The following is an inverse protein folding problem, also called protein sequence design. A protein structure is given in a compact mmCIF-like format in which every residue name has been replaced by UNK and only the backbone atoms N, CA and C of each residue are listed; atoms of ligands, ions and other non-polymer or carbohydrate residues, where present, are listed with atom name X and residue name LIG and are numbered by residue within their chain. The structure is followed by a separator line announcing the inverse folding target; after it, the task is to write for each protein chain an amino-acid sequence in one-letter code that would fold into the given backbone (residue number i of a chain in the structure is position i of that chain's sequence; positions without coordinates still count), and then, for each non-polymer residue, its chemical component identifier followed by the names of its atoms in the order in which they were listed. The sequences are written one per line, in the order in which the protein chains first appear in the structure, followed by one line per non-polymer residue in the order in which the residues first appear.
data_IF_541281048801
#
_entry.id   IF_541281048801
#
_cell.length_a   1.000
_cell.length_b   1.000
_cell.length_c   1.000
_cell.angle_alpha   90.00
_cell.angle_beta   90.00
_cell.angle_gamma   90.00
#
_symmetry.space_group_name_H-M   'P 1'
#
loop_
_entity.id
_entity.type
_entity.pdbx_description
1 polymer ?
#
# COMPACT_ATOMS: atom_id res chain seq x y z
N UNK A 1 11.76 4.73 5.34
CA UNK A 1 11.81 5.79 4.51
C UNK A 1 11.79 6.41 3.20
N UNK A 2 13.50 6.20 2.97
CA UNK A 2 14.06 6.59 1.47
C UNK A 2 13.82 5.78 1.09
N UNK A 3 14.32 4.34 0.51
CA UNK A 3 14.13 3.01 -0.18
C UNK A 3 12.72 2.81 -0.53
N UNK A 4 11.55 3.23 0.09
CA UNK A 4 10.03 2.99 -0.42
C UNK A 4 10.21 4.20 -1.13
N UNK A 5 10.73 5.52 -0.93
CA UNK A 5 10.13 7.29 -1.80
C UNK A 5 10.88 6.95 -2.78
N UNK A 6 11.71 6.34 -3.49
CA UNK A 6 13.36 6.14 -4.10
C UNK A 6 12.49 5.41 -4.92
N UNK A 7 11.95 3.96 -4.58
CA UNK A 7 10.86 3.14 -5.26
C UNK A 7 9.48 3.38 -5.98
N UNK A 8 8.79 4.01 -5.41
CA UNK A 8 7.60 4.59 -5.66
C UNK A 8 8.15 5.91 -6.78
N UNK A 9 8.89 6.74 -6.80
CA UNK A 9 9.05 7.53 -7.52
C UNK A 9 9.69 6.89 -9.01
N UNK A 10 10.25 6.17 -9.00
CA UNK A 10 11.41 4.89 -9.81
C UNK A 10 9.56 4.60 -10.61
N UNK A 11 9.14 3.83 -10.19
CA UNK A 11 8.03 3.01 -10.56
C UNK A 11 6.80 4.14 -10.77
N UNK A 12 6.80 5.28 -10.38
CA UNK A 12 5.87 6.14 -10.54
C UNK A 12 5.87 6.88 -12.22
N UNK A 13 7.81 7.41 -12.14
CA UNK A 13 7.64 7.61 -13.45
C UNK A 13 7.93 6.53 -14.74
N UNK A 14 8.40 5.45 -14.27
CA UNK A 14 8.45 4.51 -15.56
C UNK A 14 6.75 4.30 -15.90
N UNK A 15 5.32 3.61 -14.84
CA UNK A 15 4.81 3.36 -15.55
C UNK A 15 3.90 4.76 -16.33
N UNK A 16 4.40 5.99 -15.65
CA UNK A 16 3.88 6.83 -16.86
C UNK A 16 4.45 7.17 -17.62
N UNK A 17 5.64 6.77 -18.07
CA UNK A 17 6.01 6.56 -19.20
C UNK A 17 5.72 6.17 -20.47
N UNK A 18 5.57 4.94 -19.60
CA UNK A 18 5.28 3.36 -20.53
C UNK A 18 3.73 3.69 -20.99
N UNK A 19 2.65 4.29 -20.14
CA UNK A 19 1.29 4.67 -20.26
C UNK A 19 1.19 5.62 -21.60
N UNK A 20 1.88 6.96 -21.80
CA UNK A 20 2.16 7.29 -22.67
C UNK A 20 2.78 7.48 -24.07
N UNK A 21 3.59 6.38 -23.92
CA UNK A 21 4.19 5.80 -24.96
C UNK A 21 3.62 4.97 -25.86
N UNK A 22 2.27 4.49 -25.28
CA UNK A 22 1.95 3.11 -25.84
C UNK A 22 -0.11 3.27 -26.13
N UNK A 23 -0.51 3.80 -25.13
CA UNK A 23 -1.85 3.67 -25.09
C UNK A 23 -1.97 4.73 -26.39
N UNK A 24 -3.52 4.77 -27.08
CA UNK A 24 -3.95 6.03 -27.93
C UNK A 24 -4.61 7.08 -27.11
N UNK A 25 -5.47 6.94 -25.70
CA UNK A 25 -5.75 7.97 -24.90
C UNK A 25 -4.93 7.65 -22.85
N UNK A 26 -4.15 8.17 -23.21
CA UNK A 26 -3.20 7.76 -21.87
C UNK A 26 -3.94 8.95 -20.50
N UNK A 27 -4.60 9.66 -20.93
CA UNK A 27 -5.18 10.57 -20.15
C UNK A 27 -6.63 9.71 -19.32
N UNK A 28 -7.03 9.21 -20.25
CA UNK A 28 -8.42 8.18 -19.67
C UNK A 28 -7.93 6.94 -18.60
N UNK A 29 -6.69 6.75 -19.50
CA UNK A 29 -6.31 5.44 -18.71
C UNK A 29 -5.48 5.61 -17.43
N UNK A 30 -5.02 6.63 -17.37
CA UNK A 30 -4.09 7.29 -15.60
C UNK A 30 -5.39 7.59 -15.03
N UNK A 31 -6.74 8.23 -15.57
CA UNK A 31 -8.03 8.61 -14.93
C UNK A 31 -8.45 7.50 -13.72
N UNK A 32 -8.40 6.12 -14.36
CA UNK A 32 -9.06 4.81 -14.21
C UNK A 32 -8.62 4.15 -12.70
N UNK A 33 -7.87 5.24 -12.26
CA UNK A 33 -7.40 4.92 -10.81
C UNK A 33 -6.32 3.59 -11.04
N UNK A 34 -6.08 3.36 -9.63
CA UNK A 34 -4.49 2.56 -9.54
C UNK A 34 -4.89 0.98 -10.13
N UNK A 35 -6.40 0.09 -9.62
CA UNK A 35 -6.98 -0.75 -10.37
C UNK A 35 -7.05 -1.00 -11.85
N UNK A 36 -7.00 -0.19 -12.55
CA UNK A 36 -7.43 -0.13 -13.75
C UNK A 36 -6.11 0.04 -14.37
N UNK A 37 -4.92 0.54 -13.98
CA UNK A 37 -3.50 0.86 -14.17
C UNK A 37 -2.57 -0.58 -14.65
N UNK A 38 -3.15 -1.11 -13.58
CA UNK A 38 -2.39 -2.36 -12.84
C UNK A 38 -2.74 -3.51 -13.93
N UNK A 39 -4.26 -3.57 -13.96
CA UNK A 39 -4.68 -4.48 -14.51
C UNK A 39 -5.62 -4.23 -15.90
N UNK A 40 -4.67 -3.62 -16.74
CA UNK A 40 -5.84 -2.84 -17.81
C UNK A 40 -4.16 -2.37 -18.85
N UNK A 41 -4.05 -1.33 -18.18
CA UNK A 41 -3.05 -0.60 -18.99
C UNK A 41 -1.54 -1.29 -19.00
N UNK A 42 -0.89 -1.46 -17.64
CA UNK A 42 0.24 -2.26 -17.74
C UNK A 42 0.56 -3.87 -18.36
N UNK A 43 -0.51 -4.74 -18.60
CA UNK A 43 -0.56 -5.47 -19.46
C UNK A 43 -1.05 -5.49 -21.28
N UNK A 44 -1.21 -4.12 -21.09
CA UNK A 44 -1.29 -3.78 -22.65
C UNK A 44 -0.01 -3.04 -23.21
N UNK A 45 0.44 -2.43 -22.34
CA UNK A 45 2.09 -1.80 -22.11
C UNK A 45 3.01 -3.26 -22.54
N UNK A 46 3.09 -4.13 -21.73
CA UNK A 46 3.59 -5.31 -22.15
C UNK A 46 3.05 -5.72 -23.59
N UNK A 47 2.48 -6.33 -23.61
CA UNK A 47 1.57 -6.77 -24.94
C UNK A 47 2.34 -5.86 -26.49
N UNK A 48 2.54 -4.57 -26.60
CA UNK A 48 3.84 -3.88 -27.28
C UNK A 48 4.94 -3.93 -27.47
N UNK A 49 5.61 -4.58 -26.34
CA UNK A 49 6.74 -5.02 -25.75
C UNK A 49 7.77 -5.89 -26.92
N UNK A 50 9.00 -5.42 -27.26
CA UNK A 50 9.69 -6.04 -28.50
C UNK A 50 9.70 -7.12 -27.68
N UNK A 51 9.96 -8.57 -28.91
CA UNK A 51 10.44 -10.33 -28.50
C UNK A 51 9.29 -10.87 -28.99
N UNK A 52 8.18 -10.58 -29.24
CA UNK A 52 6.98 -11.54 -29.90
C UNK A 52 6.35 -11.87 -28.99
N UNK A 53 5.80 -13.20 -28.26
CA UNK A 53 4.32 -13.57 -27.87
C UNK A 53 4.91 -14.20 -26.31
N UNK A 54 5.95 -15.13 -26.85
CA UNK A 54 6.62 -15.38 -25.46
C UNK A 54 7.42 -14.51 -24.37
N UNK A 55 7.79 -13.55 -24.88
CA UNK A 55 8.34 -12.54 -24.64
C UNK A 55 7.29 -11.56 -23.03
N UNK A 56 6.24 -11.31 -23.97
CA UNK A 56 4.97 -10.67 -23.52
C UNK A 56 4.51 -11.40 -22.81
N UNK A 57 4.28 -12.83 -22.75
CA UNK A 57 3.97 -13.58 -21.92
C UNK A 57 4.49 -13.40 -20.83
N UNK A 58 6.00 -13.45 -20.57
CA UNK A 58 6.63 -13.65 -19.77
C UNK A 58 6.86 -12.64 -18.91
N UNK A 59 6.66 -11.65 -19.20
CA UNK A 59 6.72 -10.02 -18.70
C UNK A 59 5.38 -9.62 -17.71
N UNK A 60 4.29 -10.04 -18.21
CA UNK A 60 3.04 -10.05 -17.98
C UNK A 60 3.15 -11.09 -16.47
N UNK A 61 3.85 -12.18 -16.57
CA UNK A 61 3.64 -13.07 -15.68
C UNK A 61 4.50 -12.79 -14.40
N UNK A 62 6.13 -12.56 -15.04
CA UNK A 62 6.61 -11.98 -13.47
C UNK A 62 6.13 -10.55 -13.24
N UNK A 63 5.48 -9.72 -14.06
CA UNK A 63 5.31 -8.65 -13.20
C UNK A 63 4.04 -9.09 -12.05
N UNK A 64 2.96 -10.26 -12.61
CA UNK A 64 1.76 -10.64 -11.61
C UNK A 64 2.94 -11.08 -10.27
N UNK A 65 3.04 -12.18 -10.44
CA UNK A 65 4.08 -12.70 -10.10
C UNK A 65 4.69 -12.00 -8.37
N UNK A 66 5.61 -10.93 -9.31
CA UNK A 66 6.32 -9.78 -8.36
C UNK A 66 5.42 -9.07 -7.25
N UNK A 67 3.96 -8.70 -8.13
CA UNK A 67 3.36 -7.69 -7.53
C UNK A 67 2.21 -8.74 -6.19
N UNK A 68 2.47 -10.00 -6.25
CA UNK A 68 1.73 -11.15 -5.70
C UNK A 68 3.06 -11.15 -4.59
N UNK A 69 3.84 -10.97 -4.11
CA UNK A 69 4.85 -11.29 -3.27
C UNK A 69 4.98 -10.24 -2.76
N UNK A 70 4.91 -8.74 -3.41
CA UNK A 70 4.67 -7.38 -2.71
C UNK A 70 3.89 -7.18 -2.17
N UNK A 71 2.43 -7.71 -2.31
CA UNK A 71 1.36 -7.96 -1.63
C UNK A 71 1.21 -8.63 -0.27
N UNK A 72 1.80 -10.18 -0.78
CA UNK A 72 2.01 -10.81 0.68
C UNK A 72 2.76 -10.39 1.75
N UNK A 73 4.00 -9.87 1.12
CA UNK A 73 4.47 -9.47 2.60
C UNK A 73 4.32 -8.14 3.34
N UNK A 74 3.62 -7.25 2.48
CA UNK A 74 2.60 -5.95 2.61
C UNK A 74 1.49 -6.50 3.81
N UNK A 75 0.88 -7.72 3.58
CA UNK A 75 -0.42 -7.96 4.33
C UNK A 75 0.26 -8.33 5.63
N UNK A 76 1.56 -9.29 5.52
CA UNK A 76 2.24 -9.95 6.73
C UNK A 76 2.37 -9.05 7.95
N UNK A 77 3.09 -7.84 7.94
CA UNK A 77 3.01 -6.63 8.54
C UNK A 77 2.06 -5.75 9.10
N UNK A 78 0.48 -6.30 8.17
CA UNK A 78 -0.51 -5.40 8.47
C UNK A 78 -0.86 -6.28 9.18
N UNK A 79 -1.17 -7.73 9.22
CA UNK A 79 -1.79 -9.09 9.95
C UNK A 79 -1.03 -8.77 11.60
N UNK A 80 0.18 -8.85 11.71
CA UNK A 80 1.18 -8.74 12.45
C UNK A 80 0.83 -7.54 13.64
N UNK A 81 0.28 -6.86 13.02
CA UNK A 81 0.39 -5.55 13.65
C UNK A 81 -1.65 -5.42 14.34
N UNK A 82 -2.59 -6.12 13.96
CA UNK A 82 -3.41 -6.25 14.19
C UNK A 82 -3.16 -7.66 15.58
N UNK A 83 -2.44 -8.44 15.08
CA UNK A 83 -2.08 -9.38 16.36
C UNK A 83 -1.39 -9.49 17.56
N UNK A 84 -0.74 -8.41 17.24
CA UNK A 84 0.14 -7.47 18.75
C UNK A 84 -1.38 -6.62 19.39
N UNK A 85 -2.10 -5.98 18.34
CA UNK A 85 -3.20 -5.80 19.11
C UNK A 85 -4.12 -6.00 20.25
N UNK A 86 -4.26 -7.59 19.60
CA UNK A 86 -5.13 -8.70 20.81
C UNK A 86 -4.51 -8.72 21.31
N UNK A 87 -3.22 -9.27 21.36
CA UNK A 87 -1.84 -9.95 22.45
C UNK A 87 -1.82 -9.17 23.70
N UNK A 88 -1.50 -7.40 23.21
CA UNK A 88 -1.54 -6.41 24.20
C UNK A 88 -2.95 -6.28 25.24
N UNK A 89 -4.34 -7.18 24.80
CA UNK A 89 -5.01 -6.67 25.91
C UNK A 89 -5.20 -8.37 26.08
N UNK A 90 -4.27 -9.13 25.90
CA UNK A 90 -4.15 -10.57 27.22
C UNK A 90 -5.00 -11.60 26.54
N UNK A 91 -5.20 -11.61 24.89
CA UNK A 91 -5.06 -12.77 23.94
C UNK A 91 -4.21 -13.58 23.80
N UNK A 92 -4.08 -15.31 23.72
CA UNK A 92 -3.29 -16.13 23.46
C UNK A 92 -2.71 -15.49 21.60
N UNK A 93 -1.64 -15.67 21.34
CA UNK A 93 -0.68 -15.37 19.90
C UNK A 93 -1.71 -16.20 19.18
N UNK A 94 -1.85 -17.73 19.00
CA UNK A 94 -2.17 -18.36 18.34
C UNK A 94 -3.46 -18.19 18.07
N UNK A 95 -4.66 -17.93 19.12
CA UNK A 95 -5.96 -17.64 18.63
C UNK A 95 -5.87 -16.39 17.82
N UNK A 96 -5.14 -15.15 18.29
CA UNK A 96 -5.04 -13.77 17.90
C UNK A 96 -5.23 -13.88 16.68
N UNK A 97 -3.72 -14.71 16.09
CA UNK A 97 -3.44 -15.03 14.67
C UNK A 97 -5.29 -15.77 14.07
N UNK A 98 -5.28 -16.68 14.64
CA UNK A 98 -6.49 -17.31 13.61
C UNK A 98 -7.64 -16.76 13.61
N UNK A 99 -8.14 -16.04 14.62
CA UNK A 99 -9.10 -14.91 14.52
C UNK A 99 -9.40 -13.55 13.52
N UNK A 100 -7.50 -13.33 13.53
CA UNK A 100 -7.11 -12.32 12.20
C UNK A 100 -7.24 -12.51 11.02
N UNK A 101 -7.30 -13.61 10.74
CA UNK A 101 -6.99 -14.18 9.21
C UNK A 101 -8.49 -14.85 8.93
N UNK A 102 -9.53 -15.11 9.92
CA UNK A 102 -10.37 -15.67 9.62
C UNK A 102 -10.85 -14.25 9.33
N UNK A 103 -10.69 -13.29 10.14
CA UNK A 103 -11.81 -12.41 9.82
C UNK A 103 -11.26 -11.26 8.92
N UNK A 104 -10.15 -11.24 8.39
CA UNK A 104 -9.99 -10.85 7.11
C UNK A 104 -9.96 -11.30 5.95
N UNK A 105 -10.43 -12.87 5.83
CA UNK A 105 -11.11 -13.60 5.19
C UNK A 105 -12.35 -13.31 4.78
N UNK A 106 -13.27 -13.59 6.02
CA UNK A 106 -14.28 -13.12 5.84
C UNK A 106 -14.93 -11.56 5.31
N UNK A 107 -14.46 -10.43 6.01
CA UNK A 107 -14.57 -9.49 5.40
C UNK A 107 -14.12 -9.19 3.59
N UNK A 108 -13.08 -9.94 3.47
CA UNK A 108 -12.62 -9.94 2.12
C UNK A 108 -13.48 -10.49 1.33
N UNK A 109 -14.41 -10.71 1.69
CA UNK A 109 -15.61 -12.10 0.56
C UNK A 109 -16.24 -11.26 -0.15
N UNK A 110 -17.02 -10.03 1.40
CA UNK A 110 -17.85 -8.83 0.22
C UNK A 110 -17.13 -7.86 -0.86
N UNK A 111 -15.69 -7.45 -0.44
CA UNK A 111 -15.24 -6.38 -0.41
C UNK A 111 -14.97 -6.90 -2.25
N UNK A 112 -14.86 -8.39 -2.67
CA UNK A 112 -15.16 -9.04 -3.80
C UNK A 112 -15.81 -9.75 -4.60
N UNK A 113 -16.62 -9.80 -4.00
CA UNK A 113 -17.75 -10.19 -4.74
C UNK A 113 -19.35 -9.33 -4.52
N UNK A 114 -19.21 -8.54 -3.89
CA UNK A 114 -20.62 -7.54 -4.13
C UNK A 114 -20.23 -6.28 -4.31
N UNK A 115 -20.99 -5.40 -5.41
CA UNK A 115 -21.38 -3.87 -5.89
C UNK A 115 -19.93 -4.10 -7.39
N UNK A 116 -20.49 -5.16 -7.94
CA UNK A 116 -19.23 -5.09 -9.34
C UNK A 116 -19.63 -4.25 -10.03
N UNK A 117 -18.93 -3.03 -10.51
CA UNK A 117 -19.34 -2.49 -11.76
C UNK A 117 -18.93 -2.87 -13.13
N UNK A 118 -19.24 -2.78 -13.76
CA UNK A 118 -18.87 -3.25 -15.18
C UNK A 118 -18.94 -2.69 -16.14
N UNK A 119 -17.57 -1.90 -16.21
CA UNK A 119 -17.72 -0.44 -17.85
C UNK A 119 -18.04 -0.88 -19.05
N UNK A 120 -19.20 -0.10 -19.23
CA UNK A 120 -19.64 -1.10 -20.69
C UNK A 120 -18.65 -0.18 -22.03
N UNK A 121 -17.96 0.35 -22.00
CA UNK A 121 -16.60 1.19 -22.44
C UNK A 121 -16.00 -0.45 -22.91
N UNK A 122 -15.27 -0.99 -21.48
CA UNK A 122 -13.98 -2.08 -21.84
C UNK A 122 -14.77 -3.61 -21.49
N UNK A 123 -15.80 -3.88 -20.90
CA UNK A 123 -16.30 -4.65 -20.91
C UNK A 123 -16.00 -5.20 -19.50
N UNK A 124 -14.92 -4.46 -18.70
CA UNK A 124 -14.01 -4.87 -17.54
C UNK A 124 -14.74 -4.64 -16.08
N UNK A 125 -15.10 -5.68 -15.30
CA UNK A 125 -15.18 -5.44 -14.18
C UNK A 125 -14.64 -5.28 -12.66
N UNK A 126 -15.76 -4.13 -12.51
CA UNK A 126 -14.52 -3.11 -11.29
C UNK A 126 -15.11 -4.09 -9.91
N UNK A 127 -14.68 -3.77 -8.80
CA UNK A 127 -15.08 -4.33 -7.29
C UNK A 127 -15.16 -2.89 -6.68
N UNK A 128 -16.03 -2.09 -6.71
CA UNK A 128 -16.65 -0.86 -6.34
C UNK A 128 -16.85 -1.21 -4.78
N UNK A 129 -17.31 -1.42 -4.50
CA UNK A 129 -16.92 -2.22 -2.67
C UNK A 129 -15.71 -1.72 -2.40
N UNK A 130 -14.66 -2.84 -2.68
CA UNK A 130 -13.36 -2.51 -2.33
C UNK A 130 -12.87 -1.15 -2.90
N UNK A 131 -13.39 -0.43 -3.83
CA UNK A 131 -12.74 0.83 -3.69
C UNK A 131 -13.84 2.36 -3.12
N UNK A 132 -14.60 2.01 -2.68
CA UNK A 132 -15.27 2.75 -1.02
C UNK A 132 -14.48 2.42 -0.12
N UNK A 133 -14.26 1.23 0.21
CA UNK A 133 -13.66 0.56 1.45
C UNK A 133 -12.23 1.44 1.52
N UNK A 134 -11.65 1.19 0.88
CA UNK A 134 -10.07 1.64 0.20
C UNK A 134 -9.75 3.25 0.61
N UNK A 135 -10.84 4.02 -0.19
CA UNK A 135 -11.25 5.42 0.42
C UNK A 135 -11.40 5.58 1.89
N UNK A 136 -12.30 4.59 2.14
CA UNK A 136 -13.04 5.61 3.92
C UNK A 136 -11.56 5.01 4.60
N UNK A 137 -10.78 3.54 4.56
CA UNK A 137 -9.46 3.71 5.18
C UNK A 137 -8.20 4.43 4.77
N UNK A 138 -8.26 4.75 3.62
CA UNK A 138 -7.60 6.19 3.71
C UNK A 138 -7.41 7.60 4.58
N UNK A 139 -8.69 7.65 4.43
CA UNK A 139 -8.96 9.02 5.06
C UNK A 139 -8.86 8.68 6.47
N UNK A 140 -9.40 7.39 7.07
CA UNK A 140 -9.12 7.43 8.37
C UNK A 140 -7.80 7.30 9.03
N UNK A 141 -6.74 6.82 7.79
CA UNK A 141 -5.27 6.70 8.16
C UNK A 141 -4.47 8.40 8.44
N UNK A 142 -5.49 8.75 7.50
CA UNK A 142 -4.85 10.68 7.67
C UNK A 142 -5.40 11.26 8.75
N UNK A 143 -6.75 10.78 9.31
CA UNK A 143 -6.90 11.22 10.60
C UNK A 143 -6.24 10.17 11.63
N UNK A 144 -5.69 9.30 11.94
CA UNK A 144 -4.95 8.66 12.85
C UNK A 144 -3.35 9.08 12.26
N UNK A 145 -2.98 9.74 11.75
CA UNK A 145 -1.49 10.53 11.52
C UNK A 145 -2.04 11.54 12.03
N UNK A 146 -3.32 12.15 12.19
CA UNK A 146 -3.13 13.90 12.72
C UNK A 146 -3.25 13.91 14.27
N UNK A 147 -3.80 12.48 14.42
CA UNK A 147 -3.61 12.63 15.92
C UNK A 147 -2.49 12.09 16.77
N UNK A 148 -1.95 11.38 16.21
CA UNK A 148 -0.58 11.16 16.61
C UNK A 148 0.18 12.26 16.54
N UNK A 149 0.38 12.78 15.28
CA UNK A 149 0.81 14.30 15.45
C UNK A 149 0.73 15.45 16.36
N UNK A 150 -0.92 15.38 16.91
CA UNK A 150 -1.59 16.13 17.47
C UNK A 150 -0.76 15.34 19.05
N UNK A 151 -1.03 14.21 19.48
CA UNK A 151 -0.39 14.16 20.24
C UNK A 151 1.39 14.34 20.97
N UNK A 152 2.13 14.03 19.78
CA UNK A 152 3.36 14.93 20.01
C UNK A 152 3.58 15.87 19.95
N UNK A 153 2.85 16.69 19.45
CA UNK A 153 2.94 18.39 19.70
C UNK A 153 2.73 18.59 20.96
N UNK A 154 1.64 18.17 21.77
CA UNK A 154 0.97 18.51 23.15
C UNK A 154 2.16 17.73 24.54
N UNK A 155 2.46 16.34 24.04
CA UNK A 155 2.89 15.69 25.46
C UNK A 155 4.79 15.75 24.81
N UNK A 156 4.67 15.69 23.55
CA UNK A 156 6.16 15.21 23.03
C UNK A 156 7.12 16.34 23.62
N UNK A 157 7.07 17.64 23.54
CA UNK A 157 7.91 18.27 23.98
C UNK A 157 8.31 18.42 25.81
N UNK A 158 7.24 18.24 26.24
CA UNK A 158 7.09 17.93 27.96
C UNK A 158 7.99 16.72 28.56
N UNK A 159 7.75 15.53 27.30
CA UNK A 159 8.17 14.15 27.90
C UNK A 159 9.85 13.73 27.58
N UNK A 160 10.09 14.90 26.48
CA UNK A 160 11.08 15.04 25.61
C UNK A 160 12.27 15.66 26.58
N UNK A 161 11.70 16.66 27.26
CA UNK A 161 12.26 17.51 28.37
C UNK A 161 12.48 16.72 29.57
N UNK A 162 12.03 15.78 30.20
CA UNK A 162 11.63 15.25 31.23
C UNK A 162 12.80 13.94 30.82
N UNK A 163 12.70 13.23 29.86
CA UNK A 163 13.91 12.19 29.54
C UNK A 163 15.49 12.67 29.33
N UNK A 164 15.74 14.22 29.31
CA UNK A 164 16.40 14.72 28.41
C UNK A 164 17.41 15.56 30.36
N UNK A 165 16.55 15.47 31.04
CA UNK A 165 17.10 16.09 32.39
C UNK A 165 17.44 14.60 32.90
N UNK A 166 16.43 13.50 33.08
CA UNK A 166 16.66 12.33 33.53
C UNK A 166 18.51 11.69 33.20
N UNK A 167 18.32 12.21 31.85
CA UNK A 167 20.18 11.64 31.51
C UNK A 167 21.20 12.75 30.72
N UNK A 168 20.93 13.84 31.49
CA UNK A 168 21.65 14.65 31.69
C UNK A 168 22.66 14.91 30.33
N UNK A 169 21.70 14.91 28.99
CA UNK A 169 21.99 15.09 27.83
C UNK A 169 22.03 17.05 27.93
N UNK A 170 22.89 17.65 27.67
CA UNK A 170 22.61 19.55 27.44
C UNK A 170 22.53 19.56 25.94
N UNK A 171 22.87 18.59 25.21
CA UNK A 171 22.38 19.27 23.64
C UNK A 171 22.74 17.53 22.35
N UNK A 172 21.83 17.94 21.48
CA UNK A 172 22.14 16.94 19.90
C UNK A 172 23.22 17.36 19.30
N UNK A 173 24.43 16.94 19.57
CA UNK A 173 25.76 17.22 18.75
C UNK A 173 25.53 16.01 17.27
N UNK A 174 25.31 17.07 16.20
CA UNK A 174 25.69 16.26 15.05
C UNK A 174 26.98 15.85 14.52
N UNK A 175 28.04 15.99 15.54
CA UNK A 175 29.29 15.39 15.43
C UNK A 175 29.50 13.88 16.11
N UNK A 176 28.33 13.48 16.97
CA UNK A 176 28.48 11.78 17.61
C UNK A 176 27.80 11.31 16.79
N UNK A 177 26.91 11.54 15.48
CA UNK A 177 26.87 10.21 14.04
C UNK A 177 27.77 10.66 12.80
N UNK A 178 28.88 11.50 12.99
CA UNK A 178 29.91 11.60 12.00
C UNK A 178 31.22 10.73 11.90
N UNK A 179 31.41 9.94 13.25
CA UNK A 179 32.49 9.60 13.77
C UNK A 179 32.11 8.23 14.07
#
# INVERSE_FOLDING_TARGET
CLANNSISIIAGLTVMMAVFSVVDDPLSAVSGGSSAITFLVLPEVFAQAPGGPVVQLAMVAMFFLALSFAALTSMISTVELCVRNFVDHGVNREKAVGLTSVAIFLFGIPSAATWILVDESTGVAFPQFLEVQDHIWGYGLMFSGLFIAYAIWKYGWSRYKAWQAENDVEGFSMRDYLD
#
